data_IF_144984376090
#
_entry.id   IF_144984376090
#
_cell.length_a   1.000
_cell.length_b   1.000
_cell.length_c   1.000
_cell.angle_alpha   90.00
_cell.angle_beta   90.00
_cell.angle_gamma   90.00
#
_symmetry.space_group_name_H-M   'P 1'
#
loop_
_entity.id
_entity.type
_entity.pdbx_description
1 polymer ?
#
# COMPACT_ATOMS: atom_id res chain seq x y z
N UNK A 1 -52.04 59.37 8.83
CA UNK A 1 -51.32 58.15 9.59
C UNK A 1 -52.26 57.47 10.69
N UNK A 2 -53.19 58.01 12.07
CA UNK A 2 -53.80 57.70 12.86
C UNK A 2 -54.59 56.33 12.66
N UNK A 3 -55.71 57.00 11.59
CA UNK A 3 -56.49 55.89 10.93
C UNK A 3 -56.15 54.74 10.86
N UNK A 4 -55.03 54.50 9.72
CA UNK A 4 -54.63 53.66 9.21
C UNK A 4 -54.19 52.46 10.12
N UNK A 5 -53.29 53.11 11.66
CA UNK A 5 -52.98 52.28 12.40
C UNK A 5 -54.36 51.55 13.01
N UNK A 6 -55.43 51.93 13.23
CA UNK A 6 -56.83 51.95 14.19
C UNK A 6 -57.19 50.54 13.46
N UNK A 7 -57.32 50.90 12.05
CA UNK A 7 -57.54 50.13 11.01
C UNK A 7 -56.60 48.36 10.69
N UNK A 8 -55.63 48.82 11.34
CA UNK A 8 -54.64 47.82 10.96
C UNK A 8 -54.34 47.01 12.22
N UNK A 9 -54.67 47.67 13.31
CA UNK A 9 -54.95 46.85 14.44
C UNK A 9 -56.48 46.23 15.06
N UNK A 10 -57.53 46.46 14.10
CA UNK A 10 -58.87 46.23 14.00
C UNK A 10 -58.07 44.79 13.28
N UNK A 11 -57.58 45.12 12.14
CA UNK A 11 -57.23 43.55 11.07
C UNK A 11 -56.50 42.64 12.00
N UNK A 12 -55.57 43.29 12.91
CA UNK A 12 -54.68 42.27 13.27
C UNK A 12 -55.87 41.14 14.04
N UNK A 13 -56.42 42.19 15.03
CA UNK A 13 -57.45 41.27 16.27
C UNK A 13 -58.60 40.82 15.59
N UNK A 14 -59.36 41.10 14.29
CA UNK A 14 -60.51 39.90 13.64
C UNK A 14 -59.42 38.95 13.25
N UNK A 15 -58.80 38.43 12.88
CA UNK A 15 -57.26 37.77 12.16
C UNK A 15 -57.04 36.66 13.22
N UNK A 16 -56.63 37.49 14.34
CA UNK A 16 -56.11 36.75 16.23
C UNK A 16 -57.51 35.87 16.38
N UNK A 17 -58.64 36.21 16.66
CA UNK A 17 -59.83 36.01 17.10
C UNK A 17 -60.42 35.02 15.75
N UNK A 18 -59.95 34.62 14.85
CA UNK A 18 -60.39 33.61 13.86
C UNK A 18 -59.65 32.52 13.89
N UNK A 19 -58.16 32.85 14.39
CA UNK A 19 -57.46 31.63 14.48
C UNK A 19 -57.64 31.14 15.84
N UNK A 20 -58.20 31.48 17.00
CA UNK A 20 -58.14 31.27 18.31
C UNK A 20 -58.54 29.77 18.47
N UNK A 21 -59.76 29.53 17.57
CA UNK A 21 -60.04 28.00 17.65
C UNK A 21 -59.63 26.90 16.52
N UNK A 22 -58.92 27.53 15.71
CA UNK A 22 -57.08 26.51 15.04
C UNK A 22 -56.33 26.72 15.97
N UNK A 23 -55.92 25.95 16.79
CA UNK A 23 -54.95 25.21 17.39
C UNK A 23 -53.92 24.88 16.64
N UNK A 24 -52.85 25.30 16.22
CA UNK A 24 -51.86 25.05 15.45
C UNK A 24 -51.60 23.38 15.48
N UNK A 25 -51.23 22.62 14.68
CA UNK A 25 -50.73 21.01 14.72
C UNK A 25 -49.53 20.90 15.58
N UNK A 26 -49.56 20.40 16.55
CA UNK A 26 -48.13 20.37 17.24
C UNK A 26 -46.94 20.06 16.14
N UNK A 27 -45.87 20.76 17.14
CA UNK A 27 -44.71 20.48 15.76
C UNK A 27 -44.31 21.94 15.83
N UNK A 28 -45.21 23.16 15.38
CA UNK A 28 -44.98 24.21 14.86
C UNK A 28 -43.37 25.00 15.05
N UNK A 29 -42.79 24.53 16.76
CA UNK A 29 -41.68 24.89 16.97
C UNK A 29 -41.29 24.20 17.73
N UNK A 30 -40.37 22.93 17.68
CA UNK A 30 -39.69 22.11 18.71
C UNK A 30 -38.41 23.14 19.11
N UNK A 31 -37.94 22.09 20.51
CA UNK A 31 -36.93 22.40 21.01
C UNK A 31 -36.22 21.04 21.63
N UNK A 32 -35.28 20.93 20.73
CA UNK A 32 -34.21 19.28 21.55
C UNK A 32 -34.46 19.06 23.14
N UNK A 33 -34.79 17.90 23.40
CA UNK A 33 -34.56 17.48 24.60
C UNK A 33 -33.59 17.28 25.12
N UNK A 34 -33.18 17.70 26.63
CA UNK A 34 -32.31 16.92 27.18
C UNK A 34 -31.44 16.29 26.88
N UNK A 35 -30.54 16.24 26.06
CA UNK A 35 -29.68 14.93 25.41
C UNK A 35 -28.44 15.54 25.21
N UNK A 36 -27.30 14.45 25.28
CA UNK A 36 -26.12 14.02 25.03
C UNK A 36 -25.49 13.45 23.37
N UNK A 37 -25.10 13.87 22.54
CA UNK A 37 -24.54 13.24 21.52
C UNK A 37 -23.39 12.43 21.53
N UNK A 38 -23.82 11.12 21.49
CA UNK A 38 -22.47 10.02 22.15
C UNK A 38 -21.51 9.66 20.99
N UNK A 39 -20.53 10.23 20.51
CA UNK A 39 -20.00 9.88 19.65
C UNK A 39 -18.54 9.60 20.45
N UNK A 40 -18.43 7.71 19.52
CA UNK A 40 -17.46 6.90 19.78
C UNK A 40 -16.30 7.07 19.03
N UNK A 41 -15.45 7.60 18.87
CA UNK A 41 -14.72 7.47 17.52
C UNK A 41 -13.67 6.27 17.72
N UNK A 42 -13.66 6.23 19.00
CA UNK A 42 -12.60 5.24 19.14
C UNK A 42 -12.72 3.45 19.48
N UNK A 43 -14.19 3.39 19.21
CA UNK A 43 -14.74 1.91 18.97
C UNK A 43 -14.50 1.35 18.15
N UNK A 44 -14.17 -0.09 18.36
CA UNK A 44 -13.85 -0.87 17.11
C UNK A 44 -15.10 -1.38 16.81
N UNK A 45 -15.47 -1.11 15.14
CA UNK A 45 -16.58 -1.76 14.68
C UNK A 45 -16.59 -2.63 14.94
N UNK A 46 -18.10 -3.75 15.40
CA UNK A 46 -17.97 -5.11 15.44
C UNK A 46 -17.53 -5.87 14.05
N UNK A 47 -16.90 -6.87 14.14
CA UNK A 47 -16.89 -7.76 12.74
C UNK A 47 -17.75 -7.71 11.32
N UNK A 48 -17.24 -7.09 10.37
CA UNK A 48 -18.04 -6.99 9.44
C UNK A 48 -17.76 -7.62 8.36
N UNK A 49 -18.96 -9.17 8.17
CA UNK A 49 -18.36 -10.34 7.43
C UNK A 49 -18.13 -9.65 5.94
N UNK A 50 -16.79 -9.98 5.50
CA UNK A 50 -16.69 -9.25 3.62
C UNK A 50 -17.86 -9.98 3.21
N UNK A 51 -18.32 -9.23 1.76
CA UNK A 51 -19.33 -9.50 1.18
C UNK A 51 -18.71 -10.41 -0.30
N UNK A 52 -18.76 -11.78 0.06
CA UNK A 52 -18.28 -12.64 -0.83
C UNK A 52 -18.22 -12.30 -2.79
N UNK A 53 -17.64 -11.92 -3.36
CA UNK A 53 -17.71 -11.69 -4.39
C UNK A 53 -18.40 -13.06 -5.12
N UNK A 54 -19.90 -12.79 -5.61
CA UNK A 54 -20.07 -13.55 -6.78
C UNK A 54 -19.52 -13.52 -8.27
N UNK A 55 -18.56 -14.61 -8.27
CA UNK A 55 -17.96 -14.48 -9.61
C UNK A 55 -18.91 -14.87 -10.36
N UNK A 56 -19.92 -14.21 -10.50
CA UNK A 56 -20.87 -13.90 -11.57
C UNK A 56 -20.24 -14.38 -13.14
N UNK A 57 -20.41 -16.16 -13.67
CA UNK A 57 -20.15 -16.47 -14.69
C UNK A 57 -19.78 -15.71 -15.75
N UNK A 58 -17.88 -15.53 -15.45
CA UNK A 58 -17.00 -15.36 -16.66
C UNK A 58 -17.02 -17.13 -17.07
N UNK A 59 -17.71 -17.17 -18.12
CA UNK A 59 -17.12 -18.44 -18.80
C UNK A 59 -15.70 -18.09 -19.30
N UNK A 60 -15.23 -18.74 -18.44
CA UNK A 60 -13.30 -18.88 -18.49
C UNK A 60 -12.84 -20.04 -19.80
N UNK A 61 -12.88 -18.80 -20.89
CA UNK A 61 -12.62 -19.44 -22.19
C UNK A 61 -11.19 -20.16 -21.56
N UNK A 62 -11.51 -21.58 -21.35
CA UNK A 62 -9.81 -22.23 -21.72
C UNK A 62 -9.56 -21.97 -23.05
N UNK A 63 -7.97 -21.32 -22.62
CA UNK A 63 -7.14 -20.92 -23.76
C UNK A 63 -6.84 -22.28 -24.12
N UNK A 64 -6.73 -22.37 -25.12
CA UNK A 64 -6.52 -24.39 -26.31
C UNK A 64 -5.25 -23.96 -26.03
N UNK A 65 -4.11 -23.41 -25.46
CA UNK A 65 -2.50 -23.58 -25.36
C UNK A 65 -2.63 -24.57 -24.46
N UNK A 66 -1.77 -25.12 -24.45
CA UNK A 66 -1.28 -26.63 -23.85
C UNK A 66 -0.10 -25.66 -22.72
N UNK A 67 -0.63 -25.27 -21.83
CA UNK A 67 0.13 -24.55 -20.60
C UNK A 67 0.85 -25.71 -19.81
N UNK A 68 2.27 -25.60 -20.17
CA UNK A 68 2.98 -26.65 -19.28
C UNK A 68 3.09 -25.98 -18.29
N UNK A 69 1.99 -26.57 -17.37
CA UNK A 69 2.28 -26.47 -15.55
C UNK A 69 3.12 -27.25 -14.54
N UNK A 70 4.47 -27.32 -15.65
CA UNK A 70 5.67 -27.98 -14.86
C UNK A 70 5.99 -27.11 -14.88
N UNK A 71 6.17 -25.47 -15.43
CA UNK A 71 6.61 -24.33 -15.03
C UNK A 71 6.41 -23.77 -14.13
N UNK A 72 5.40 -23.88 -13.17
CA UNK A 72 4.68 -23.40 -11.86
C UNK A 72 5.33 -24.20 -10.76
N UNK A 73 5.76 -25.22 -10.95
CA UNK A 73 6.96 -25.58 -10.14
C UNK A 73 8.26 -25.81 -9.94
N UNK A 74 8.67 -25.01 -10.86
CA UNK A 74 10.19 -24.59 -10.78
C UNK A 74 10.36 -23.61 -9.72
N UNK A 75 11.17 -24.30 -8.75
CA UNK A 75 11.67 -23.30 -7.67
C UNK A 75 13.15 -23.31 -8.27
N UNK A 76 13.13 -21.82 -8.25
CA UNK A 76 14.62 -21.14 -8.38
C UNK A 76 15.46 -20.74 -6.92
N UNK A 77 16.00 -22.31 -6.36
CA UNK A 77 16.54 -21.93 -5.28
C UNK A 77 17.87 -20.89 -5.40
N UNK A 78 17.98 -20.24 -4.72
CA UNK A 78 18.88 -19.06 -4.17
C UNK A 78 19.83 -19.38 -3.07
N UNK A 79 21.30 -19.59 -3.41
CA UNK A 79 22.45 -19.81 -2.53
C UNK A 79 22.59 -18.56 -1.91
N UNK A 80 21.84 -18.08 -0.66
CA UNK A 80 22.55 -16.92 0.02
C UNK A 80 23.48 -17.29 0.39
N UNK A 81 24.52 -18.15 0.64
CA UNK A 81 25.59 -18.06 1.61
C UNK A 81 26.72 -18.09 0.25
N UNK A 82 26.79 -18.28 -0.41
CA UNK A 82 27.51 -17.73 -1.95
C UNK A 82 27.15 -16.36 -2.05
N UNK A 83 26.05 -15.47 -2.24
CA UNK A 83 25.61 -14.28 -2.35
C UNK A 83 26.76 -13.38 -0.99
N UNK A 84 26.40 -13.72 -0.04
CA UNK A 84 27.48 -13.54 1.34
C UNK A 84 28.72 -13.51 0.92
N UNK A 85 29.22 -14.51 0.09
CA UNK A 85 30.67 -14.96 -0.05
C UNK A 85 31.26 -13.96 -1.28
N UNK A 86 30.40 -13.47 -1.74
CA UNK A 86 30.66 -12.85 -3.17
C UNK A 86 30.91 -11.45 -2.20
N UNK A 87 30.13 -10.57 -1.48
CA UNK A 87 29.93 -9.14 -0.26
C UNK A 87 31.32 -9.05 -0.14
N UNK A 88 31.75 -10.25 0.61
CA UNK A 88 32.68 -10.49 1.87
C UNK A 88 33.75 -10.49 0.81
N UNK A 89 33.85 -10.93 0.01
CA UNK A 89 35.20 -11.48 -1.09
C UNK A 89 35.23 -9.36 -1.48
N UNK A 90 34.10 -8.99 -2.01
CA UNK A 90 34.78 -7.36 -2.51
C UNK A 90 34.93 -6.71 -1.30
N UNK A 91 34.26 -6.70 -0.33
CA UNK A 91 34.61 -6.25 0.92
C UNK A 91 36.21 -6.23 1.53
N UNK A 92 36.82 -7.58 0.98
CA UNK A 92 38.41 -8.12 1.33
C UNK A 92 39.25 -6.57 0.41
N UNK A 93 39.30 -6.36 -0.76
CA UNK A 93 39.70 -4.99 -1.31
C UNK A 93 38.99 -3.79 -1.07
N UNK A 94 38.21 -3.58 -0.35
CA UNK A 94 37.77 -2.22 -0.57
C UNK A 94 36.53 -2.46 0.98
N UNK A 95 36.95 -0.59 1.67
CA UNK A 95 35.99 -0.81 3.30
C UNK A 95 35.10 -0.70 3.09
N UNK A 96 34.13 -0.53 1.59
CA UNK A 96 33.18 -0.45 1.28
C UNK A 96 32.09 -0.59 -0.19
N UNK A 97 31.12 -1.32 -0.12
CA UNK A 97 30.99 -1.93 -2.11
C UNK A 97 29.50 -1.46 -2.58
N UNK A 98 28.86 -0.56 -3.47
CA UNK A 98 27.81 -0.53 -3.74
C UNK A 98 27.01 -1.85 -4.51
N UNK A 99 26.30 -1.80 -4.27
CA UNK A 99 25.87 -3.43 -5.06
C UNK A 99 25.83 -3.59 -6.91
N UNK A 100 25.23 -2.30 -7.39
CA UNK A 100 25.83 -1.99 -8.54
C UNK A 100 27.22 -2.07 -9.18
N UNK A 101 28.63 -2.14 -8.17
CA UNK A 101 29.54 -2.41 -8.40
C UNK A 101 29.97 -3.87 -8.02
N UNK A 102 29.39 -4.22 -7.36
CA UNK A 102 29.58 -5.75 -7.34
C UNK A 102 29.22 -6.62 -8.06
N UNK A 103 27.98 -6.28 -8.84
CA UNK A 103 27.38 -7.17 -10.03
C UNK A 103 28.28 -6.74 -10.96
N UNK A 104 29.00 -5.59 -11.02
CA UNK A 104 29.95 -5.03 -12.48
C UNK A 104 30.82 -6.42 -12.11
N UNK A 105 31.50 -7.19 -11.38
CA UNK A 105 32.67 -8.17 -11.23
C UNK A 105 31.72 -9.45 -10.78
N UNK A 106 30.77 -9.26 -10.32
CA UNK A 106 29.91 -10.09 -10.04
C UNK A 106 28.51 -10.66 -10.76
N UNK A 107 28.33 -11.11 -11.96
CA UNK A 107 27.04 -10.90 -12.80
C UNK A 107 25.81 -12.00 -11.79
N UNK A 108 24.75 -11.56 -12.05
CA UNK A 108 23.98 -11.96 -11.72
C UNK A 108 23.43 -13.36 -12.23
N UNK A 109 23.29 -14.82 -11.76
CA UNK A 109 22.81 -15.98 -12.33
C UNK A 109 21.74 -16.42 -12.78
N UNK A 110 21.08 -16.20 -11.70
CA UNK A 110 19.57 -16.58 -11.56
C UNK A 110 18.34 -15.09 -11.49
N UNK A 111 19.21 -13.88 -11.69
CA UNK A 111 18.42 -13.00 -12.63
C UNK A 111 18.00 -12.17 -10.81
N UNK A 112 16.91 -11.95 -11.49
CA UNK A 112 15.49 -11.33 -9.89
C UNK A 112 15.67 -11.92 -8.53
N UNK A 113 15.82 -13.35 -9.07
CA UNK A 113 15.95 -14.50 -7.35
C UNK A 113 17.40 -13.97 -6.76
N UNK A 114 18.24 -13.23 -7.30
CA UNK A 114 19.69 -13.17 -6.59
C UNK A 114 19.58 -11.94 -6.04
N UNK A 115 18.91 -11.03 -6.87
CA UNK A 115 18.68 -9.17 -6.70
C UNK A 115 17.89 -9.34 -5.31
N UNK A 116 16.95 -9.92 -5.38
CA UNK A 116 16.00 -10.23 -4.38
C UNK A 116 16.94 -11.03 -2.73
N UNK A 117 17.95 -11.53 -3.25
CA UNK A 117 18.26 -12.07 -2.18
C UNK A 117 20.06 -11.03 -1.68
N UNK A 118 20.09 -10.19 -2.28
CA UNK A 118 20.91 -9.38 -2.13
C UNK A 118 20.51 -8.04 -1.42
N UNK A 119 18.82 -8.27 -1.85
CA UNK A 119 18.52 -6.73 -0.98
C UNK A 119 18.08 -7.52 0.74
N UNK A 120 17.32 -8.50 0.47
CA UNK A 120 17.24 -9.26 2.03
C UNK A 120 18.82 -9.19 2.93
N UNK A 121 19.78 -9.72 2.11
CA UNK A 121 21.00 -9.84 2.91
C UNK A 121 21.33 -8.21 3.21
N UNK A 122 21.22 -7.39 3.13
CA UNK A 122 20.97 -5.99 2.98
C UNK A 122 20.07 -5.67 4.11
N UNK A 123 18.73 -5.99 4.27
CA UNK A 123 18.10 -5.46 5.06
C UNK A 123 18.43 -5.90 6.53
N UNK A 124 18.72 -7.53 6.14
CA UNK A 124 18.85 -8.14 7.57
C UNK A 124 20.29 -8.16 8.39
N UNK A 125 21.04 -6.93 8.14
CA UNK A 125 21.99 -6.64 8.24
C UNK A 125 21.89 -5.13 9.42
N UNK A 126 20.79 -4.76 8.64
CA UNK A 126 20.21 -3.14 8.70
C UNK A 126 19.79 -3.75 10.46
N UNK A 127 18.66 -4.55 10.77
CA UNK A 127 17.47 -4.60 12.07
C UNK A 127 17.86 -5.51 12.79
N UNK A 128 19.65 -5.66 12.68
CA UNK A 128 20.30 -7.02 13.91
C UNK A 128 20.84 -6.02 14.48
N UNK A 129 20.92 -5.71 15.39
CA UNK A 129 22.19 -5.26 16.42
C UNK A 129 23.18 -5.90 16.87
N UNK A 130 23.11 -7.26 15.85
CA UNK A 130 24.14 -7.66 15.62
C UNK A 130 24.79 -8.34 14.10
N UNK A 131 25.28 -8.10 13.50
CA UNK A 131 25.78 -8.22 12.52
C UNK A 131 25.96 -9.44 12.62
N UNK A 132 24.92 -10.35 11.97
CA UNK A 132 24.67 -11.62 11.32
C UNK A 132 26.30 -11.91 10.63
N UNK A 133 27.08 -12.59 10.84
CA UNK A 133 28.49 -12.86 9.81
C UNK A 133 29.08 -11.58 9.89
N UNK A 134 28.77 -10.52 10.41
CA UNK A 134 29.94 -9.32 10.23
C UNK A 134 29.83 -8.25 9.04
N UNK A 135 28.68 -8.40 8.63
CA UNK A 135 28.19 -7.59 7.40
C UNK A 135 27.33 -6.49 7.48
N UNK A 136 27.51 -5.20 7.72
CA UNK A 136 26.90 -4.16 7.46
C UNK A 136 26.35 -3.95 6.16
N UNK A 137 25.04 -3.30 6.30
CA UNK A 137 24.65 -2.80 4.87
C UNK A 137 23.81 -1.30 5.37
N UNK A 138 23.57 0.00 4.41
CA UNK A 138 22.87 0.95 4.47
C UNK A 138 22.49 0.97 2.78
N UNK A 139 20.86 1.06 2.73
CA UNK A 139 19.77 1.37 1.88
C UNK A 139 19.84 3.08 1.98
N UNK A 140 20.11 3.30 0.72
CA UNK A 140 20.18 4.41 0.34
C UNK A 140 18.81 5.42 -0.74
N UNK A 141 17.56 5.39 -0.06
CA UNK A 141 16.69 5.61 -0.69
C UNK A 141 16.35 6.87 -1.59
N UNK A 142 17.26 7.86 -1.53
CA UNK A 142 17.23 9.09 -2.03
C UNK A 142 18.03 9.15 -3.45
N UNK A 143 18.49 7.50 -3.66
CA UNK A 143 19.38 7.81 -5.24
C UNK A 143 19.09 6.10 -5.40
N UNK A 144 18.19 6.38 -7.14
CA UNK A 144 18.07 4.76 -7.21
C UNK A 144 18.99 4.19 -8.50
N UNK A 145 19.68 3.51 -8.29
CA UNK A 145 20.30 2.89 -9.46
C UNK A 145 19.92 1.74 -10.07
N UNK A 146 20.45 1.54 -11.54
CA UNK A 146 19.59 0.03 -12.31
C UNK A 146 20.50 -0.74 -12.38
N UNK A 147 19.71 -1.73 -12.24
CA UNK A 147 20.92 -2.95 -12.27
C UNK A 147 20.16 -3.54 -13.57
N UNK A 148 21.36 -4.10 -14.13
CA UNK A 148 20.74 -4.84 -15.62
C UNK A 148 21.66 -6.13 -15.57
N UNK A 149 20.84 -7.22 -16.36
CA UNK A 149 21.09 -8.53 -16.27
C UNK A 149 20.73 -9.09 -17.48
N UNK A 150 21.09 -10.07 -17.96
CA UNK A 150 20.60 -11.17 -18.78
C UNK A 150 19.74 -12.52 -18.35
N UNK A 151 18.59 -12.34 -18.66
CA UNK A 151 17.47 -13.52 -18.82
C UNK A 151 17.19 -14.37 -19.82
N UNK A 152 16.52 -15.70 -19.71
CA UNK A 152 15.82 -16.33 -21.09
C UNK A 152 14.22 -15.57 -21.00
N UNK A 153 14.11 -15.25 -22.13
CA UNK A 153 12.74 -15.28 -22.01
C UNK A 153 11.56 -16.99 -22.44
N UNK A 154 10.36 -16.42 -22.31
CA UNK A 154 9.60 -17.79 -22.69
C UNK A 154 9.91 -18.73 -23.89
N UNK A 155 10.44 -18.09 -24.63
CA UNK A 155 10.76 -18.45 -25.95
C UNK A 155 12.46 -18.75 -26.36
N UNK A 156 12.94 -18.71 -24.70
CA UNK A 156 14.67 -19.05 -24.62
C UNK A 156 15.13 -18.36 -25.33
N UNK A 157 15.06 -16.86 -25.72
CA UNK A 157 15.18 -15.99 -26.28
C UNK A 157 16.08 -14.99 -25.24
N UNK A 158 17.44 -14.72 -25.45
CA UNK A 158 18.42 -13.62 -24.83
C UNK A 158 17.51 -12.24 -24.51
N UNK A 159 17.42 -12.13 -23.59
CA UNK A 159 16.64 -10.97 -22.97
C UNK A 159 17.48 -10.53 -21.98
N UNK A 160 17.63 -8.82 -22.38
CA UNK A 160 17.95 -8.11 -21.13
C UNK A 160 17.28 -7.37 -20.44
N UNK A 161 17.22 -7.49 -18.99
CA UNK A 161 16.45 -7.15 -17.92
C UNK A 161 16.74 -6.33 -17.59
N UNK A 162 16.02 -4.87 -16.76
CA UNK A 162 16.60 -3.94 -16.22
C UNK A 162 15.38 -3.66 -14.92
N UNK A 163 15.72 -3.60 -13.41
CA UNK A 163 15.31 -3.30 -12.35
C UNK A 163 16.08 -2.08 -11.95
N UNK A 164 15.31 -0.91 -11.33
CA UNK A 164 16.04 -0.19 -10.44
C UNK A 164 15.51 0.35 -9.16
N UNK A 165 16.08 -0.18 -8.18
CA UNK A 165 16.48 -0.28 -7.05
C UNK A 165 17.30 0.88 -6.30
N UNK A 166 16.71 0.71 -4.87
CA UNK A 166 17.60 2.15 -4.02
C UNK A 166 19.51 1.83 -3.87
N UNK A 167 19.95 2.53 -3.81
CA UNK A 167 21.64 2.50 -3.76
C UNK A 167 21.77 1.89 -2.14
N UNK A 168 22.06 0.51 -2.65
CA UNK A 168 22.20 -0.52 -1.14
C UNK A 168 24.56 -0.96 -1.51
N UNK A 169 24.81 -0.38 0.05
CA UNK A 169 26.04 -0.21 0.19
C UNK A 169 26.30 -1.36 1.34
N UNK A 170 27.21 -1.70 0.96
CA UNK A 170 27.44 -2.92 1.80
C UNK A 170 29.24 -2.62 2.54
N UNK A 171 28.89 -2.80 4.00
CA UNK A 171 30.25 -2.26 4.68
C UNK A 171 30.67 -3.52 5.52
N UNK A 172 31.94 -3.08 5.97
CA UNK A 172 32.36 -4.54 7.16
C UNK A 172 31.70 -3.93 8.54
#
# INVERSE_FOLDING_TARGET
ENRRILDLLHGIESKALALRESSPPPGVMGIDAMGAEVELPLERPLFTPSVKPRLAELVVLAGEEEIDTARLFDQIVVDKQRLRASVQRALRNKPQVTLRELLETEPLLHGLAELVGYLELAHAGAEGGGAVDGLRALVDETVTEPIRWQSRDAQEEVVVREACVPRVIFTR
#
